data_IF_811974329082
#
_entry.id   IF_811974329082
#
_cell.length_a   1.000
_cell.length_b   1.000
_cell.length_c   1.000
_cell.angle_alpha   90.00
_cell.angle_beta   90.00
_cell.angle_gamma   90.00
#
_symmetry.space_group_name_H-M   'P 1'
#
loop_
_entity.id
_entity.type
_entity.pdbx_description
1 polymer ?
#
# COMPACT_ATOMS: atom_id res chain seq x y z
N UNK A 1 15.40 33.39 -0.79
CA UNK A 1 14.25 33.00 -0.10
C UNK A 1 14.90 31.44 1.09
N UNK A 2 14.32 31.04 2.22
CA UNK A 2 14.65 29.87 3.15
C UNK A 2 14.57 29.26 2.50
N UNK A 3 15.50 27.56 2.58
CA UNK A 3 15.52 26.35 2.35
C UNK A 3 13.81 25.57 2.44
N UNK A 4 13.45 25.81 3.97
CA UNK A 4 12.15 25.17 3.70
C UNK A 4 11.17 25.84 3.23
N UNK A 5 11.08 26.80 2.42
CA UNK A 5 9.85 27.64 1.40
C UNK A 5 11.06 27.08 0.19
N UNK A 6 11.33 26.91 -0.33
CA UNK A 6 12.18 26.26 -1.73
C UNK A 6 11.16 24.59 -1.58
N UNK A 7 11.73 23.83 -0.65
CA UNK A 7 11.19 22.71 -0.17
C UNK A 7 9.55 22.56 -0.95
N UNK A 8 8.97 23.27 0.07
CA UNK A 8 7.83 23.50 -0.21
C UNK A 8 7.12 24.28 -1.59
N UNK A 9 7.69 24.70 -2.28
CA UNK A 9 7.95 25.17 -4.02
C UNK A 9 8.08 24.13 -4.81
N UNK A 10 9.05 23.24 -4.33
CA UNK A 10 9.01 22.22 -5.37
C UNK A 10 8.35 20.90 -4.94
N UNK A 11 8.13 20.92 -3.61
CA UNK A 11 7.11 19.64 -3.14
C UNK A 11 5.72 20.38 -3.88
N UNK A 12 5.49 21.12 -3.87
CA UNK A 12 4.09 21.83 -4.96
C UNK A 12 4.04 21.48 -6.29
N UNK A 13 5.15 21.92 -7.00
CA UNK A 13 5.38 22.08 -8.36
C UNK A 13 5.62 20.17 -8.69
N UNK A 14 6.15 19.10 -8.08
CA UNK A 14 6.34 17.66 -7.96
C UNK A 14 4.83 17.31 -8.01
N UNK A 15 3.72 17.58 -7.01
CA UNK A 15 2.88 17.84 -6.93
C UNK A 15 1.84 17.87 -8.41
N UNK A 16 2.03 19.13 -8.50
CA UNK A 16 1.41 19.43 -9.77
C UNK A 16 2.23 18.87 -11.15
N UNK A 17 2.91 18.58 -11.20
CA UNK A 17 3.28 17.66 -12.35
C UNK A 17 3.16 16.39 -12.19
N UNK A 18 2.74 15.47 -11.32
CA UNK A 18 2.80 14.74 -10.96
C UNK A 18 0.97 14.11 -10.62
N UNK A 19 0.84 15.03 -10.23
CA UNK A 19 -0.93 14.72 -9.95
C UNK A 19 -1.42 14.04 -8.72
N UNK A 20 -0.12 13.81 -7.95
CA UNK A 20 0.23 13.04 -6.65
C UNK A 20 0.35 14.12 -5.72
N UNK A 21 -0.24 13.86 -4.42
CA UNK A 21 0.69 14.82 -3.44
C UNK A 21 1.50 14.57 -2.61
N UNK A 22 2.78 14.93 -3.03
CA UNK A 22 3.98 15.60 -2.69
C UNK A 22 4.13 15.91 -1.62
N UNK A 23 5.27 15.27 -0.56
CA UNK A 23 5.73 16.32 0.73
C UNK A 23 7.00 15.97 0.58
N UNK A 24 8.06 17.18 0.91
CA UNK A 24 9.23 16.86 1.54
C UNK A 24 9.83 17.82 2.57
N UNK A 25 10.14 16.25 3.44
CA UNK A 25 11.01 16.23 4.55
C UNK A 25 12.13 16.13 4.87
N UNK A 26 12.68 17.49 5.87
CA UNK A 26 13.71 17.00 6.48
C UNK A 26 14.41 15.71 7.05
N UNK A 27 15.45 15.21 7.26
CA UNK A 27 15.76 14.24 8.03
C UNK A 27 16.98 14.79 8.47
N UNK A 28 18.52 14.91 7.76
CA UNK A 28 19.37 15.35 8.58
C UNK A 28 20.80 15.68 8.18
N UNK A 29 21.41 17.05 8.51
CA UNK A 29 22.27 17.47 7.67
C UNK A 29 21.90 18.35 6.25
N UNK A 30 22.59 17.80 5.49
CA UNK A 30 21.75 18.04 4.24
C UNK A 30 20.62 17.13 3.19
N UNK A 31 20.50 16.00 3.86
CA UNK A 31 19.32 14.93 3.73
C UNK A 31 18.02 15.95 3.68
N UNK A 32 17.17 15.14 2.44
CA UNK A 32 15.82 15.32 2.60
C UNK A 32 14.96 14.09 2.17
N UNK A 33 14.12 13.67 2.05
CA UNK A 33 12.97 12.54 1.90
C UNK A 33 11.72 12.75 0.88
N UNK A 34 11.55 12.83 -0.15
CA UNK A 34 10.26 13.32 -0.85
C UNK A 34 9.63 12.32 -0.78
N UNK A 35 8.29 12.33 -0.22
CA UNK A 35 7.39 11.32 0.24
C UNK A 35 5.77 11.52 -0.31
N UNK A 36 5.94 10.35 -0.97
CA UNK A 36 4.24 10.19 -1.56
C UNK A 36 3.59 8.98 -1.87
N UNK A 37 2.56 8.58 -1.69
CA UNK A 37 1.84 7.80 -1.37
C UNK A 37 1.01 7.22 -2.76
N UNK A 38 0.19 7.89 -3.59
CA UNK A 38 -0.18 7.50 -5.01
C UNK A 38 0.46 8.44 -6.09
N UNK A 39 0.50 7.79 -7.19
CA UNK A 39 2.02 7.96 -8.25
C UNK A 39 2.39 7.71 -8.80
N UNK A 40 3.08 8.21 -9.46
CA UNK A 40 4.47 7.56 -10.32
C UNK A 40 5.21 6.86 -9.44
N UNK A 41 5.84 5.77 -10.30
CA UNK A 41 7.03 4.71 -9.41
C UNK A 41 8.20 5.92 -9.22
N UNK A 42 8.81 5.39 -8.51
CA UNK A 42 10.13 5.98 -7.89
C UNK A 42 11.00 6.56 -8.70
N UNK A 43 11.52 5.94 -9.88
CA UNK A 43 12.43 6.42 -10.90
C UNK A 43 11.95 7.66 -11.75
N UNK A 44 10.56 7.49 -11.96
CA UNK A 44 9.71 8.22 -12.71
C UNK A 44 10.05 9.65 -11.93
N UNK A 45 9.45 9.48 -10.40
CA UNK A 45 9.24 10.53 -9.43
C UNK A 45 11.02 11.07 -9.25
N UNK A 46 12.14 10.27 -9.43
CA UNK A 46 13.36 10.54 -9.23
C UNK A 46 13.50 11.75 -10.57
N UNK A 47 12.89 11.05 -11.64
CA UNK A 47 12.95 12.01 -13.25
C UNK A 47 12.62 13.29 -12.80
N UNK A 48 11.51 12.98 -12.30
CA UNK A 48 10.94 14.58 -11.93
C UNK A 48 11.41 15.87 -11.09
N UNK A 49 11.73 14.99 -10.39
CA UNK A 49 12.61 15.69 -9.25
C UNK A 49 13.97 16.59 -9.92
N UNK A 50 14.54 15.51 -10.83
CA UNK A 50 16.09 16.01 -11.34
C UNK A 50 15.88 16.98 -12.23
N UNK A 51 14.43 16.53 -13.20
CA UNK A 51 14.13 17.73 -13.59
C UNK A 51 13.71 19.12 -13.52
N UNK A 52 13.22 19.01 -12.53
CA UNK A 52 12.69 20.32 -11.82
C UNK A 52 13.96 21.29 -10.70
N UNK A 53 15.10 20.43 -10.62
CA UNK A 53 16.23 20.67 -9.58
C UNK A 53 17.11 21.60 -10.96
N UNK A 54 16.94 20.58 -12.14
CA UNK A 54 18.50 21.17 -13.39
C UNK A 54 17.86 23.18 -13.37
N UNK A 55 16.63 23.27 -12.86
CA UNK A 55 16.24 24.56 -13.21
C UNK A 55 17.20 25.44 -12.19
N UNK A 56 16.51 26.95 -12.62
CA UNK A 56 17.51 28.19 -11.29
C UNK A 56 16.52 28.31 -10.05
N UNK A 57 15.35 27.81 -9.70
CA UNK A 57 14.15 28.49 -8.91
C UNK A 57 14.46 27.26 -7.56
N UNK A 58 15.17 26.67 -7.60
CA UNK A 58 15.40 25.76 -6.17
C UNK A 58 16.73 25.85 -5.35
N UNK A 59 17.92 26.78 -5.77
CA UNK A 59 19.34 26.77 -5.48
C UNK A 59 19.24 26.18 -4.20
N UNK A 60 19.03 26.39 -3.00
CA UNK A 60 19.26 26.21 -2.11
C UNK A 60 18.99 24.26 -1.65
N UNK A 61 18.25 23.99 -2.73
CA UNK A 61 17.97 22.46 -2.60
C UNK A 61 18.52 21.08 -3.40
N UNK A 62 19.43 22.49 -4.65
CA UNK A 62 20.08 21.66 -6.00
C UNK A 62 20.77 20.76 -5.16
N UNK A 63 21.80 21.12 -4.35
CA UNK A 63 23.03 20.58 -3.19
C UNK A 63 22.33 19.35 -2.64
N UNK A 64 21.62 19.21 -2.55
CA UNK A 64 21.02 18.34 -1.41
C UNK A 64 20.49 17.10 -1.87
N UNK A 65 20.90 16.44 -0.84
CA UNK A 65 20.73 14.48 -1.05
C UNK A 65 19.02 14.61 -0.48
N UNK A 66 18.27 14.45 -1.91
CA UNK A 66 16.82 13.91 -1.96
C UNK A 66 16.67 12.53 -1.92
N UNK A 67 16.10 11.66 -0.98
CA UNK A 67 15.62 10.50 -1.03
C UNK A 67 14.29 10.20 -1.55
N UNK A 68 14.13 9.73 -2.72
CA UNK A 68 12.83 9.17 -2.82
C UNK A 68 12.00 8.18 -2.10
N UNK A 69 10.92 8.51 -1.09
CA UNK A 69 10.11 7.14 -0.79
C UNK A 69 9.21 7.06 -1.26
N UNK A 70 8.53 6.02 -1.64
CA UNK A 70 6.78 5.90 -1.92
C UNK A 70 6.07 5.00 -0.97
N UNK A 71 5.05 5.88 -0.02
CA UNK A 71 4.82 4.89 0.82
C UNK A 71 3.07 3.95 0.31
N UNK A 72 3.14 2.65 0.54
CA UNK A 72 1.86 2.09 0.08
C UNK A 72 0.85 2.40 1.19
N UNK A 73 -0.27 2.51 0.44
CA UNK A 73 -1.72 3.12 1.26
C UNK A 73 -2.42 2.16 1.13
N UNK A 74 -3.31 1.61 2.52
CA UNK A 74 -4.09 0.55 2.04
C UNK A 74 -4.90 0.55 1.05
N UNK A 75 -5.24 1.33 0.15
CA UNK A 75 -6.26 1.37 -0.83
C UNK A 75 -5.34 0.95 -2.44
N UNK A 76 -3.76 1.27 -2.36
CA UNK A 76 -3.18 0.98 -3.13
C UNK A 76 -3.48 -0.69 -2.95
N UNK A 77 -2.70 -0.92 -1.39
CA UNK A 77 -3.26 -2.55 -1.46
C UNK A 77 -4.05 -3.05 -1.60
N UNK A 78 -5.49 -2.91 -1.20
CA UNK A 78 -6.44 -3.52 -2.29
C UNK A 78 -6.81 -3.45 -3.35
N UNK A 79 -6.40 -1.76 -4.31
CA UNK A 79 -6.69 -1.93 -5.36
C UNK A 79 -6.35 -2.94 -6.65
N UNK A 80 -4.84 -3.13 -5.96
CA UNK A 80 -3.59 -3.90 -6.74
C UNK A 80 -3.90 -5.59 -6.75
N UNK A 81 -4.31 -5.83 -5.40
CA UNK A 81 -4.86 -7.11 -4.55
C UNK A 81 -6.13 -7.69 -5.67
N UNK A 82 -7.36 -6.70 -5.75
CA UNK A 82 -8.70 -7.17 -6.42
C UNK A 82 -7.87 -7.10 -8.20
N UNK A 83 -7.11 -6.49 -8.19
CA UNK A 83 -6.44 -6.24 -9.82
C UNK A 83 -6.13 -7.73 -10.24
N UNK A 84 -5.15 -7.97 -9.21
CA UNK A 84 -4.29 -9.71 -9.27
C UNK A 84 -4.95 -10.35 -9.74
N UNK A 85 -6.41 -10.42 -8.39
CA UNK A 85 -7.23 -11.52 -8.19
C UNK A 85 -8.20 -11.50 -9.57
N UNK A 86 -8.47 -10.73 -10.28
CA UNK A 86 -9.78 -10.86 -11.43
C UNK A 86 -8.57 -10.91 -12.52
N UNK A 87 -7.37 -10.79 -12.94
CA UNK A 87 -6.43 -11.42 -13.46
C UNK A 87 -5.90 -12.46 -13.51
N UNK A 88 -6.29 -13.33 -12.59
CA UNK A 88 -6.10 -15.08 -12.47
C UNK A 88 -4.51 -14.91 -11.35
N UNK A 89 -3.74 -14.05 -11.26
CA UNK A 89 -2.61 -14.16 -11.06
C UNK A 89 -2.71 -14.04 -9.34
N UNK A 90 -2.97 -14.29 -8.62
CA UNK A 90 -3.26 -13.75 -7.17
C UNK A 90 -2.96 -15.37 -6.97
N UNK A 91 -3.66 -15.99 -7.12
CA UNK A 91 -3.84 -17.48 -6.60
C UNK A 91 -2.55 -18.49 -6.81
N UNK A 92 -1.73 -18.41 -8.16
CA UNK A 92 -0.75 -18.70 -8.28
C UNK A 92 0.53 -18.69 -7.94
N UNK A 93 0.69 -17.00 -7.69
CA UNK A 93 2.01 -16.29 -6.27
C UNK A 93 2.09 -16.61 -5.58
N UNK A 94 0.19 -17.01 -4.70
CA UNK A 94 0.34 -17.10 -3.23
C UNK A 94 0.59 -18.74 -3.42
N UNK A 95 0.55 -19.78 -4.05
CA UNK A 95 0.89 -20.71 -4.08
C UNK A 95 2.23 -21.14 -4.37
N UNK A 96 3.33 -20.72 -5.23
CA UNK A 96 4.44 -20.28 -5.41
C UNK A 96 5.29 -19.65 -4.05
N UNK A 97 4.71 -18.45 -3.54
CA UNK A 97 5.10 -17.53 -2.20
C UNK A 97 5.39 -18.74 -1.24
N UNK A 98 4.23 -19.02 -1.30
CA UNK A 98 4.45 -20.31 0.00
C UNK A 98 4.81 -21.72 -0.23
N UNK A 99 5.39 -21.90 -1.42
CA UNK A 99 6.40 -23.22 -1.96
C UNK A 99 7.70 -22.80 -1.35
N UNK A 100 8.06 -21.56 -2.19
CA UNK A 100 9.19 -20.82 -1.84
C UNK A 100 9.70 -20.50 -0.13
N UNK A 101 9.01 -20.26 0.56
CA UNK A 101 9.29 -20.39 1.75
C UNK A 101 9.09 -21.29 2.52
N UNK A 102 8.61 -22.54 2.39
CA UNK A 102 8.43 -23.79 3.14
C UNK A 102 10.08 -24.28 2.47
N UNK A 103 10.33 -24.08 1.38
CA UNK A 103 12.13 -24.79 0.76
C UNK A 103 13.11 -24.16 1.56
N UNK A 104 12.87 -22.58 1.97
CA UNK A 104 13.50 -21.91 3.07
C UNK A 104 13.90 -22.11 3.99
N UNK A 105 12.74 -23.40 4.47
CA UNK A 105 12.86 -24.11 5.90
C UNK A 105 12.60 -22.75 7.12
N UNK A 106 11.49 -21.71 6.57
CA UNK A 106 11.21 -20.80 7.19
C UNK A 106 10.10 -21.00 8.34
N UNK A 107 10.14 -21.42 9.81
CA UNK A 107 9.48 -22.12 10.70
C UNK A 107 8.31 -21.48 10.52
N UNK A 108 6.96 -21.80 10.78
CA UNK A 108 6.37 -21.10 11.16
C UNK A 108 5.63 -20.36 12.68
N UNK A 109 5.30 -19.15 13.05
CA UNK A 109 5.63 -19.35 14.48
C UNK A 109 5.31 -19.82 15.10
N UNK A 110 5.45 -20.31 16.73
CA UNK A 110 5.02 -21.19 17.33
C UNK A 110 3.47 -21.29 17.81
N UNK A 111 3.52 -22.48 18.08
CA UNK A 111 1.91 -22.46 19.24
C UNK A 111 2.87 -21.83 20.59
N UNK A 112 1.56 -21.03 20.77
CA UNK A 112 1.33 -20.26 22.31
C UNK A 112 1.82 -19.30 22.17
N UNK A 113 2.19 -18.03 20.82
CA UNK A 113 2.29 -16.52 20.77
C UNK A 113 0.74 -16.33 20.43
N UNK A 114 0.17 -15.46 21.24
CA UNK A 114 -0.89 -15.01 20.61
C UNK A 114 -1.12 -13.82 19.98
N UNK A 115 -1.04 -14.30 18.51
CA UNK A 115 -1.55 -13.67 16.91
C UNK A 115 -2.04 -14.81 16.43
N UNK A 116 -2.78 -14.29 15.53
CA UNK A 116 -3.03 -14.90 13.98
C UNK A 116 -1.80 -15.78 13.76
N UNK A 117 -1.50 -17.11 13.85
CA UNK A 117 -0.72 -17.99 13.32
C UNK A 117 -0.86 -18.03 11.82
N UNK A 118 -0.26 -16.53 11.22
CA UNK A 118 -0.33 -16.42 9.71
C UNK A 118 0.43 -17.28 8.81
N UNK A 119 -0.08 -18.22 8.11
CA UNK A 119 0.20 -18.97 7.28
C UNK A 119 1.51 -18.80 6.19
N UNK A 120 2.35 -19.62 5.42
CA UNK A 120 2.82 -19.54 4.80
C UNK A 120 2.12 -18.54 3.10
N UNK A 121 1.36 -19.00 3.06
CA UNK A 121 0.00 -18.26 1.96
C UNK A 121 -0.12 -16.78 2.36
N UNK A 122 -0.48 -16.56 3.31
CA UNK A 122 -0.43 -15.12 4.40
C UNK A 122 1.03 -14.36 3.78
N UNK A 123 1.83 -14.79 3.79
CA UNK A 123 3.06 -13.66 3.91
C UNK A 123 3.13 -13.92 2.40
N UNK A 124 2.85 -14.58 1.69
CA UNK A 124 3.05 -15.13 0.13
C UNK A 124 2.25 -13.63 -0.68
N UNK A 125 1.24 -13.73 -0.12
CA UNK A 125 -0.03 -12.60 -0.26
C UNK A 125 0.46 -11.54 -0.35
N UNK A 126 0.90 -11.22 1.05
CA UNK A 126 1.46 -9.80 1.62
C UNK A 126 2.73 -9.29 0.72
N UNK A 127 3.72 -9.85 0.65
CA UNK A 127 4.98 -9.52 -0.14
C UNK A 127 4.25 -9.52 -1.99
N UNK A 128 3.41 -10.32 -2.76
CA UNK A 128 3.00 -10.21 -3.88
C UNK A 128 2.12 -9.16 -3.80
N UNK A 129 1.39 -8.92 -3.44
CA UNK A 129 0.61 -7.15 -3.49
C UNK A 129 1.42 -6.06 -3.15
N UNK A 130 2.83 -6.26 -2.16
CA UNK A 130 3.86 -5.37 -1.69
C UNK A 130 4.71 -4.99 -3.45
N UNK A 131 5.17 -6.14 -4.15
CA UNK A 131 5.71 -5.82 -5.20
C UNK A 131 4.84 -5.34 -6.37
N UNK A 132 3.40 -5.57 -6.29
CA UNK A 132 2.52 -5.15 -7.10
C UNK A 132 2.46 -3.74 -7.05
N UNK A 133 2.38 -2.82 -6.50
CA UNK A 133 1.95 -1.48 -5.74
C UNK A 133 3.40 -1.25 -5.81
N UNK A 134 4.38 -1.83 -5.79
CA UNK A 134 6.16 -0.91 -5.86
C UNK A 134 6.12 -1.00 -7.64
N UNK A 135 5.85 -2.16 -8.09
CA UNK A 135 5.78 -2.00 -9.38
C UNK A 135 4.48 -0.72 -10.91
N UNK A 136 3.57 -0.93 -10.13
CA UNK A 136 2.59 -0.04 -10.25
C UNK A 136 2.12 1.57 -10.24
N UNK A 137 2.38 2.36 -11.45
CA UNK A 137 2.56 4.06 -11.03
C UNK A 137 0.72 3.89 -10.91
N UNK A 138 0.43 4.78 -9.98
CA UNK A 138 -0.75 5.62 -9.58
C UNK A 138 -1.87 3.86 -9.09
N UNK A 139 -1.13 3.10 -7.69
CA UNK A 139 -1.24 2.03 -7.40
C UNK A 139 -2.99 2.02 -6.93
N UNK A 140 -3.32 3.47 -6.46
CA UNK A 140 -4.36 3.26 -5.53
C UNK A 140 -5.56 3.60 -6.91
N UNK A 141 -5.29 3.87 -7.96
CA UNK A 141 -6.24 3.65 -9.06
C UNK A 141 -7.25 2.29 -9.30
N UNK A 142 -8.02 2.07 -9.40
CA UNK A 142 -8.80 0.91 -9.92
C UNK A 142 -8.30 0.54 -11.56
N UNK A 143 -7.64 -0.68 -11.47
CA UNK A 143 -7.28 -1.01 -13.07
C UNK A 143 -8.47 -1.33 -13.94
N UNK A 144 -9.52 -1.56 -12.90
CA UNK A 144 -10.77 -1.67 -14.10
C UNK A 144 -12.08 -0.99 -13.30
N UNK A 145 -13.13 -0.19 -14.01
CA UNK A 145 -13.96 0.74 -12.91
C UNK A 145 -15.05 0.43 -12.00
N UNK A 146 -15.05 -1.29 -12.60
CA UNK A 146 -15.97 -2.51 -11.81
C UNK A 146 -15.20 -2.92 -10.67
N UNK A 147 -13.53 -2.46 -10.71
CA UNK A 147 -13.06 -3.07 -9.29
C UNK A 147 -13.37 -2.56 -7.92
N UNK A 148 -13.79 -1.19 -8.26
CA UNK A 148 -13.84 -0.04 -7.43
C UNK A 148 -14.94 -0.81 -6.07
N UNK A 149 -16.29 -1.68 -6.70
CA UNK A 149 -16.40 -2.09 -5.29
C UNK A 149 -16.38 -3.00 -4.85
N UNK A 150 -15.68 -3.49 -5.22
CA UNK A 150 -14.58 -4.90 -4.40
C UNK A 150 -13.66 -4.11 -3.95
N UNK A 151 -12.55 -3.38 -4.13
CA UNK A 151 -11.76 -2.50 -3.01
C UNK A 151 -12.62 -1.60 -2.20
N UNK A 152 -13.43 -1.18 -2.15
CA UNK A 152 -14.20 -0.53 -1.09
C UNK A 152 -14.15 -1.71 0.06
N UNK A 153 -14.93 -3.10 -0.57
CA UNK A 153 -15.85 -3.81 0.42
C UNK A 153 -14.30 -4.80 1.34
N UNK A 154 -12.86 -5.08 0.40
CA UNK A 154 -11.93 -5.21 0.88
C UNK A 154 -11.48 -4.50 2.20
N UNK A 155 -11.45 -2.91 1.74
CA UNK A 155 -10.96 -1.86 2.86
C UNK A 155 -12.00 -1.65 3.89
N UNK A 156 -13.01 -1.80 3.54
CA UNK A 156 -14.73 -2.20 4.59
C UNK A 156 -13.58 -3.35 5.78
N UNK A 157 -13.66 -4.49 5.01
CA UNK A 157 -13.17 -5.75 5.99
C UNK A 157 -11.79 -5.71 6.25
N UNK A 158 -10.72 -4.53 5.89
CA UNK A 158 -9.40 -4.35 6.77
C UNK A 158 -9.73 -3.36 7.99
N UNK A 159 -11.20 -2.63 8.17
CA UNK A 159 -11.31 -2.01 9.04
C UNK A 159 -12.11 -2.24 10.37
N UNK A 160 -11.21 -2.17 11.52
CA UNK A 160 -11.46 -2.39 12.74
C UNK A 160 -11.43 -1.30 13.43
N UNK A 161 -12.63 -0.89 14.50
CA UNK A 161 -12.58 -0.15 15.35
C UNK A 161 -11.65 -0.27 16.51
N UNK A 162 -11.01 0.40 16.75
CA UNK A 162 -10.09 0.79 18.11
C UNK A 162 -11.34 1.34 19.19
N UNK A 163 -11.85 0.74 20.08
CA UNK A 163 -12.25 1.07 21.16
C UNK A 163 -11.92 1.94 22.11
N UNK A 164 -10.83 2.54 22.03
CA UNK A 164 -10.27 4.21 22.88
C UNK A 164 -9.75 4.70 22.30
N UNK A 165 -9.87 4.95 20.92
CA UNK A 165 -9.41 5.81 20.22
C UNK A 165 -9.88 6.60 19.57
N UNK A 166 -11.39 6.53 18.90
CA UNK A 166 -12.39 6.57 18.00
C UNK A 166 -12.11 6.67 16.45
N UNK A 167 -11.33 6.27 16.09
CA UNK A 167 -10.64 6.39 14.70
C UNK A 167 -10.38 4.79 14.26
N UNK A 168 -11.33 4.46 13.12
CA UNK A 168 -11.19 3.06 12.32
C UNK A 168 -10.02 2.64 11.66
N UNK A 169 -9.08 2.00 11.91
CA UNK A 169 -7.95 1.83 11.68
C UNK A 169 -8.14 0.94 10.28
N UNK A 170 -7.72 1.28 9.04
CA UNK A 170 -7.50 0.23 7.84
C UNK A 170 -6.22 -0.91 7.98
N UNK A 171 -6.06 -1.90 8.09
CA UNK A 171 -4.90 -3.33 8.35
C UNK A 171 -4.95 -4.01 6.70
N UNK A 172 -3.32 -3.81 6.45
CA UNK A 172 -3.25 -4.45 5.03
C UNK A 172 -3.35 -6.22 5.95
N UNK A 173 -3.01 -6.25 6.70
CA UNK A 173 -3.06 -7.54 7.25
C UNK A 173 -4.38 -8.14 7.89
N UNK A 174 -5.53 -7.20 7.80
CA UNK A 174 -6.70 -7.76 8.14
C UNK A 174 -7.21 -7.69 6.65
N UNK A 175 -6.87 -7.35 5.53
CA UNK A 175 -7.76 -7.24 4.46
C UNK A 175 -6.95 -8.47 3.58
N UNK A 176 -5.86 -9.21 4.12
CA UNK A 176 -5.10 -10.16 3.91
C UNK A 176 -5.57 -11.48 4.31
N UNK A 177 -5.84 -11.63 5.33
CA UNK A 177 -6.81 -12.72 6.32
C UNK A 177 -8.40 -12.50 5.22
N UNK A 178 -9.17 -11.76 5.41
CA UNK A 178 -9.94 -11.77 4.43
C UNK A 178 -10.72 -12.18 2.99
N UNK A 179 -9.01 -11.82 2.17
CA UNK A 179 -8.84 -12.27 0.77
C UNK A 179 -8.30 -13.46 0.82
N UNK A 180 -7.50 -14.06 1.62
CA UNK A 180 -7.60 -15.40 2.05
C UNK A 180 -8.53 -16.55 1.92
N UNK A 181 -9.50 -15.82 2.99
CA UNK A 181 -10.66 -17.16 3.34
C UNK A 181 -11.54 -16.57 2.18
N UNK A 182 -11.57 -15.75 1.36
CA UNK A 182 -12.09 -15.47 0.04
C UNK A 182 -11.96 -16.48 -0.52
N UNK A 183 -10.72 -16.52 -1.19
CA UNK A 183 -10.24 -17.46 -2.12
C UNK A 183 -10.05 -19.12 -2.17
N UNK A 184 -10.32 -19.60 -0.88
CA UNK A 184 -10.52 -20.56 0.01
C UNK A 184 -11.99 -21.38 0.12
N UNK A 185 -13.13 -20.22 -0.20
CA UNK A 185 -14.22 -20.67 -0.62
C UNK A 185 -14.16 -21.48 -1.66
N UNK A 186 -14.70 -22.96 -1.72
CA UNK A 186 -15.35 -23.83 -2.51
C UNK A 186 -16.38 -23.25 -3.64
N UNK A 187 -17.21 -22.66 -2.77
CA UNK A 187 -18.88 -21.98 -4.02
C UNK A 187 -18.51 -20.92 -5.04
N UNK A 188 -17.62 -21.60 -6.02
CA UNK A 188 -16.60 -20.65 -6.77
C UNK A 188 -18.60 -19.95 -7.97
N UNK A 189 -18.88 -19.08 -7.46
CA UNK A 189 -19.94 -18.63 -8.21
C UNK A 189 -20.63 -17.54 -7.62
N UNK A 190 -20.25 -17.21 -6.00
CA UNK A 190 -21.44 -15.95 -5.23
C UNK A 190 -20.41 -14.91 -5.80
N UNK A 191 -21.18 -13.58 -5.64
CA UNK A 191 -20.84 -12.12 -5.48
C UNK A 191 -20.06 -11.80 -4.45
N UNK A 192 -18.54 -11.89 -3.86
CA UNK A 192 -17.81 -11.43 -2.78
C UNK A 192 -18.84 -10.94 -1.84
N UNK A 193 -19.24 -11.16 -0.66
CA UNK A 193 -19.59 -10.93 0.58
C UNK A 193 -18.56 -10.85 1.71
N UNK A 194 -17.90 -10.29 1.75
CA UNK A 194 -16.63 -10.05 2.88
C UNK A 194 -17.09 -9.76 4.00
N UNK A 195 -17.29 -10.77 5.09
CA UNK A 195 -17.89 -10.83 6.54
C UNK A 195 -17.99 -9.84 7.06
N UNK A 196 -18.52 -8.48 6.86
CA UNK A 196 -18.48 -7.27 8.04
C UNK A 196 -18.49 -7.98 9.23
N UNK A 197 -17.60 -7.42 10.11
CA UNK A 197 -17.29 -8.18 11.69
C UNK A 197 -18.61 -6.91 12.27
N UNK A 198 -19.71 -7.45 12.55
CA UNK A 198 -20.49 -6.67 12.93
C UNK A 198 -20.10 -6.46 14.97
N UNK A 199 -20.30 -4.61 15.00
CA UNK A 199 -20.19 -4.03 16.33
C UNK A 199 -21.28 -4.60 17.34
N UNK A 200 -21.18 -5.65 18.75
CA UNK A 200 -22.19 -5.88 19.24
C UNK A 200 -22.97 -4.53 19.70
N UNK A 201 -24.19 -3.99 19.22
CA UNK A 201 -25.17 -3.31 19.64
C UNK A 201 -24.92 -3.13 21.71
N UNK A 202 -24.44 -2.19 21.92
CA UNK A 202 -24.67 -2.04 23.21
C UNK A 202 -26.05 -1.84 23.49
N UNK A 203 -26.63 -2.32 24.42
CA UNK A 203 -28.53 -2.14 24.67
C UNK A 203 -28.56 -0.80 25.51
N UNK A 204 -29.77 -0.47 25.36
CA UNK A 204 -30.83 0.53 25.69
C UNK A 204 -30.53 0.15 27.29
#
# INVERSE_FOLDING_TARGET
>A
MSRSRQAALLARHLSEVTGAEVGLHHDTGARWIAMWADGPRQEEMRAHLDTALAGYHYVDMRNRKIDCHRSTSQRAWAARAIASRREGTLGPAIAEGAAHRRSLGVGMPRPGVQGPTHTHEYYALLRHVEELCRGTAYPERASAPHDEPLIQQLLAAGTRDRAHTGRPTVSEYDMATALLAAEQDPTGGQPLKFAVVRVPEQGR
#
